data_IF_027262839371
#
_entry.id   IF_027262839371
#
_cell.length_a   1.000
_cell.length_b   1.000
_cell.length_c   1.000
_cell.angle_alpha   90.00
_cell.angle_beta   90.00
_cell.angle_gamma   90.00
#
_symmetry.space_group_name_H-M   'P 1'
#
loop_
_entity.id
_entity.type
_entity.pdbx_description
1 polymer ?
#
# COMPACT_ATOMS: atom_id res chain seq x y z
N UNK A 1 26.55 2.66 9.71
CA UNK A 1 26.18 3.76 8.75
C UNK A 1 24.73 3.51 8.42
N UNK A 2 24.79 2.76 6.90
CA UNK A 2 24.11 2.17 6.56
C UNK A 2 22.38 1.88 6.93
N UNK A 3 22.44 1.52 8.17
CA UNK A 3 21.32 1.40 9.05
C UNK A 3 21.12 2.81 9.99
N UNK A 4 21.83 3.27 9.83
CA UNK A 4 21.27 4.64 10.29
C UNK A 4 20.24 5.14 9.39
N UNK A 5 21.03 5.48 8.11
CA UNK A 5 20.39 6.04 7.14
C UNK A 5 19.29 5.29 6.82
N UNK A 6 19.15 3.84 6.69
CA UNK A 6 17.66 3.12 6.89
C UNK A 6 16.33 3.85 7.69
N UNK A 7 16.92 4.09 8.83
CA UNK A 7 16.39 4.37 10.34
C UNK A 7 15.88 5.95 9.77
N UNK A 8 16.57 6.76 9.51
CA UNK A 8 16.32 7.89 8.87
C UNK A 8 15.06 8.08 8.13
N UNK A 9 15.04 7.37 6.77
CA UNK A 9 14.52 7.22 5.79
C UNK A 9 13.25 6.08 6.24
N UNK A 10 12.91 5.32 7.21
CA UNK A 10 11.76 4.93 7.64
C UNK A 10 10.90 6.10 8.64
N UNK A 11 11.63 6.89 9.77
CA UNK A 11 11.24 7.41 10.45
C UNK A 11 10.98 9.31 10.01
N UNK A 12 11.98 9.78 8.94
CA UNK A 12 11.55 11.00 9.20
C UNK A 12 11.48 11.59 7.57
N UNK A 13 12.23 10.63 6.67
CA UNK A 13 12.05 10.74 5.20
C UNK A 13 10.72 9.67 4.67
N UNK A 14 10.16 9.05 5.52
CA UNK A 14 9.02 8.05 4.10
C UNK A 14 8.04 8.99 4.20
N UNK A 15 7.36 8.90 2.71
CA UNK A 15 6.58 9.84 2.66
C UNK A 15 5.05 9.41 3.67
N UNK A 16 5.05 8.45 4.13
CA UNK A 16 3.56 7.80 4.47
C UNK A 16 4.33 8.54 6.36
N UNK A 17 5.22 8.10 6.20
CA UNK A 17 5.49 8.92 8.07
C UNK A 17 5.56 10.59 7.96
N UNK A 18 5.70 11.11 6.86
CA UNK A 18 5.58 12.48 6.51
C UNK A 18 3.69 13.09 6.55
N UNK A 19 3.37 12.15 5.96
CA UNK A 19 1.66 12.04 5.36
C UNK A 19 1.33 12.13 6.73
N UNK A 20 1.47 10.87 7.79
CA UNK A 20 0.58 10.36 9.06
C UNK A 20 0.73 11.74 9.77
N UNK A 21 2.55 12.41 10.36
CA UNK A 21 2.41 13.02 10.87
C UNK A 21 1.91 14.18 10.59
N UNK A 22 1.42 15.05 9.61
CA UNK A 22 0.88 15.75 9.27
C UNK A 22 -0.55 15.65 8.71
N UNK A 23 -1.14 14.60 8.88
CA UNK A 23 -2.61 14.53 8.79
C UNK A 23 -3.79 14.71 9.33
N UNK A 24 -4.17 16.10 8.73
CA UNK A 24 -5.23 16.16 10.13
C UNK A 24 -6.56 15.49 10.45
N UNK A 25 -5.86 14.54 11.20
CA UNK A 25 -7.59 12.98 11.66
C UNK A 25 -8.85 13.81 11.83
N UNK A 26 -8.86 15.12 12.02
CA UNK A 26 -10.36 15.32 11.94
C UNK A 26 -10.95 15.50 10.75
N UNK A 27 -10.79 15.55 9.53
CA UNK A 27 -11.04 14.64 8.13
C UNK A 27 -11.18 13.42 7.97
N UNK A 28 -10.30 12.63 8.42
CA UNK A 28 -10.46 11.38 8.12
C UNK A 28 -11.41 10.42 9.30
N UNK A 29 -11.56 11.13 10.39
CA UNK A 29 -12.48 10.97 12.09
C UNK A 29 -14.00 11.57 11.35
N UNK A 30 -14.32 12.17 10.58
CA UNK A 30 -15.45 12.36 10.06
C UNK A 30 -16.39 12.08 8.84
N UNK A 31 -14.92 11.09 7.88
CA UNK A 31 -15.46 10.37 7.22
C UNK A 31 -15.79 8.83 7.78
N UNK A 32 -15.13 8.38 8.68
CA UNK A 32 -15.03 7.28 8.95
C UNK A 32 -16.60 7.15 10.07
N UNK A 33 -16.75 8.22 10.99
CA UNK A 33 -18.29 8.30 12.01
C UNK A 33 -19.24 8.01 10.52
N UNK A 34 -19.26 9.21 9.31
CA UNK A 34 -20.35 9.17 8.64
C UNK A 34 -20.41 7.36 7.77
N UNK A 35 -19.01 6.34 7.38
CA UNK A 35 -19.28 5.66 7.38
C UNK A 35 -20.08 4.70 8.03
N UNK A 36 -19.69 4.39 9.42
CA UNK A 36 -19.93 4.04 10.57
C UNK A 36 -22.06 4.19 10.58
N UNK A 37 -22.44 5.34 10.65
CA UNK A 37 -23.49 5.81 10.86
C UNK A 37 -24.42 5.17 9.60
N UNK A 38 -23.86 5.37 8.28
CA UNK A 38 -24.28 4.87 6.64
C UNK A 38 -24.34 3.17 6.98
N UNK A 39 -23.55 2.65 7.56
CA UNK A 39 -23.74 1.02 7.58
C UNK A 39 -24.63 0.67 8.63
N UNK A 40 -24.97 1.38 10.08
CA UNK A 40 -25.63 1.52 10.69
C UNK A 40 -27.04 1.44 10.65
N UNK A 41 -27.13 2.13 9.77
CA UNK A 41 -28.65 3.11 9.32
C UNK A 41 -29.51 2.18 7.66
N UNK A 42 -28.55 1.03 7.27
CA UNK A 42 -28.40 0.15 6.32
C UNK A 42 -28.94 -1.21 7.02
N UNK A 43 -28.08 -1.46 8.41
CA UNK A 43 -28.92 -2.51 9.21
C UNK A 43 -29.97 -2.50 9.59
N UNK A 44 -30.52 -1.20 10.20
CA UNK A 44 -31.78 -1.07 10.73
C UNK A 44 -32.64 -0.88 9.86
N UNK A 45 -32.40 -0.41 8.85
CA UNK A 45 -33.55 -0.23 6.97
C UNK A 45 -33.50 -2.24 6.81
N UNK A 46 -33.01 -2.43 6.84
CA UNK A 46 -33.12 -4.14 7.02
C UNK A 46 -33.67 -5.31 7.14
N UNK A 47 -33.45 -5.20 8.86
CA UNK A 47 -33.40 -5.89 9.82
C UNK A 47 -34.55 -5.61 10.99
N UNK A 48 -34.81 -4.00 10.70
CA UNK A 48 -36.02 -3.38 12.10
C UNK A 48 -37.47 -3.04 11.04
N UNK A 49 -36.91 -2.49 9.65
CA UNK A 49 -37.99 -1.79 9.12
C UNK A 49 -38.62 -2.37 7.52
N UNK A 50 -37.38 -4.09 7.44
CA UNK A 50 -37.89 -4.81 5.99
C UNK A 50 -38.06 -4.06 4.85
N UNK A 51 -37.28 -2.68 4.78
CA UNK A 51 -37.63 -1.83 3.51
C UNK A 51 -36.90 -2.50 2.18
N UNK A 52 -37.65 -2.32 0.79
CA UNK A 52 -36.82 -2.26 -0.24
C UNK A 52 -35.90 -1.17 -0.65
N UNK A 53 -35.72 -0.61 0.72
CA UNK A 53 -35.24 0.92 0.47
C UNK A 53 -33.23 0.63 0.41
N UNK A 54 -33.34 -0.95 0.65
CA UNK A 54 -31.77 -1.21 0.89
C UNK A 54 -30.70 -0.92 -0.11
N UNK A 55 -31.38 -1.10 -0.97
CA UNK A 55 -30.44 -0.77 -2.61
C UNK A 55 -30.12 0.89 -2.39
N UNK A 56 -30.94 1.55 -2.45
CA UNK A 56 -30.61 3.04 -1.69
C UNK A 56 -29.57 3.52 -0.97
N UNK A 57 -29.92 2.47 0.21
CA UNK A 57 -28.41 2.40 1.69
C UNK A 57 -27.22 2.18 0.74
N UNK A 58 -27.07 1.00 -0.20
CA UNK A 58 -25.97 0.60 -0.63
C UNK A 58 -25.48 1.87 -1.36
N UNK A 59 -26.42 2.10 -2.60
CA UNK A 59 -26.00 2.98 -3.63
C UNK A 59 -25.43 4.71 -2.73
N UNK A 60 -25.57 4.52 -1.72
CA UNK A 60 -25.01 5.28 -1.04
C UNK A 60 -24.07 5.64 -0.16
N UNK A 61 -23.48 4.84 0.34
CA UNK A 61 -22.13 4.04 0.38
C UNK A 61 -20.72 4.82 -0.02
N UNK A 62 -21.33 3.62 -1.64
CA UNK A 62 -21.05 4.41 -2.93
C UNK A 62 -20.55 5.83 -3.13
N UNK A 63 -21.52 6.71 -3.04
CA UNK A 63 -21.17 8.06 -3.17
C UNK A 63 -20.43 8.40 -1.76
N UNK A 64 -20.34 8.25 -0.75
CA UNK A 64 -19.61 8.48 0.78
C UNK A 64 -18.30 8.12 0.43
N UNK A 65 -18.07 6.80 -0.12
CA UNK A 65 -16.54 5.85 -0.36
C UNK A 65 -16.05 7.21 -1.41
N UNK A 66 -16.68 7.34 -2.48
CA UNK A 66 -16.26 8.76 -3.59
C UNK A 66 -15.61 9.58 -2.49
N UNK A 67 -16.94 10.27 -1.87
CA UNK A 67 -16.38 11.37 -1.31
C UNK A 67 -15.20 11.51 -0.11
N UNK A 68 -15.49 10.07 0.36
CA UNK A 68 -13.35 9.64 1.26
C UNK A 68 -12.45 9.57 0.39
N UNK A 69 -12.38 9.51 -0.95
CA UNK A 69 -11.49 9.11 -1.92
C UNK A 69 -11.09 10.55 -2.15
N UNK A 70 -11.89 11.48 -2.10
CA UNK A 70 -10.79 12.93 -3.15
C UNK A 70 -11.40 13.63 -1.25
N UNK A 71 -11.61 13.19 -0.28
CA UNK A 71 -11.37 13.99 0.47
C UNK A 71 -9.46 14.06 1.01
N UNK A 72 -9.39 12.42 1.25
CA UNK A 72 -7.96 11.68 1.15
C UNK A 72 -6.92 12.33 0.26
N UNK A 73 -7.31 12.22 -1.00
CA UNK A 73 -6.63 12.98 -2.11
C UNK A 73 -6.47 14.52 -1.97
N UNK A 74 -7.35 15.19 -1.23
CA UNK A 74 -7.12 16.50 -1.22
C UNK A 74 -6.22 16.70 0.41
N UNK A 75 -6.21 16.08 1.40
CA UNK A 75 -5.22 16.03 2.54
C UNK A 75 -3.75 15.89 1.93
N UNK A 76 -3.86 14.88 1.01
CA UNK A 76 -2.06 14.31 0.54
C UNK A 76 -2.00 15.69 -0.19
N UNK A 77 -2.54 16.06 -1.15
CA UNK A 77 -1.87 17.52 -1.68
C UNK A 77 -1.75 18.32 -1.02
N UNK A 78 -2.63 18.92 0.20
CA UNK A 78 -2.61 19.50 1.27
C UNK A 78 -1.19 19.12 2.32
N UNK A 79 -0.43 18.44 2.37
CA UNK A 79 0.63 18.13 3.34
C UNK A 79 1.77 17.86 2.37
N UNK A 80 1.81 17.42 0.70
CA UNK A 80 2.41 17.94 0.00
C UNK A 80 3.02 18.92 -0.22
N UNK A 81 2.09 19.76 -0.75
CA UNK A 81 2.39 21.02 -1.65
C UNK A 81 2.59 22.31 -0.37
N UNK A 82 1.61 22.46 0.42
CA UNK A 82 1.43 23.09 1.70
C UNK A 82 2.12 23.13 2.91
N UNK A 83 2.11 21.98 3.64
CA UNK A 83 3.00 22.28 4.78
C UNK A 83 4.34 22.03 4.53
N UNK A 84 4.63 21.62 4.10
CA UNK A 84 6.21 21.72 3.31
C UNK A 84 7.20 22.81 2.88
N UNK A 85 6.21 24.19 3.32
CA UNK A 85 6.43 25.36 2.23
C UNK A 85 6.80 25.27 0.99
N UNK A 86 5.81 24.82 0.30
CA UNK A 86 5.69 24.61 -1.50
C UNK A 86 6.93 23.63 -1.96
N UNK A 87 7.70 22.89 -1.06
CA UNK A 87 8.82 21.94 -1.70
C UNK A 87 8.16 21.04 -2.32
N UNK A 88 8.29 20.06 -3.21
CA UNK A 88 8.28 18.65 -3.48
C UNK A 88 8.42 17.81 -2.45
N UNK A 89 8.02 16.37 -1.67
CA UNK A 89 8.54 15.62 -1.35
C UNK A 89 9.68 14.94 -1.56
N UNK A 90 9.98 15.40 -2.98
CA UNK A 90 11.48 14.40 -3.51
C UNK A 90 12.23 15.57 -3.01
N UNK A 91 12.39 16.88 -2.70
CA UNK A 91 13.13 17.90 -2.26
C UNK A 91 12.87 18.14 -0.59
N UNK A 92 12.14 17.69 -0.07
CA UNK A 92 11.86 17.35 1.54
C UNK A 92 12.94 16.15 1.75
N UNK A 93 12.83 15.42 0.93
CA UNK A 93 13.40 14.06 0.99
C UNK A 93 15.11 13.91 0.98
N UNK A 94 15.74 15.22 -0.20
CA UNK A 94 17.11 15.22 -0.24
C UNK A 94 17.73 16.13 0.37
N UNK A 95 16.57 17.43 1.18
CA UNK A 95 17.01 18.29 2.11
C UNK A 95 17.22 17.80 3.54
N UNK A 96 16.34 17.03 3.71
CA UNK A 96 16.85 15.98 4.83
C UNK A 96 17.66 15.15 5.09
N UNK A 97 18.14 14.39 3.70
CA UNK A 97 19.38 13.84 3.77
C UNK A 97 20.31 14.40 3.58
N UNK A 98 20.85 16.11 3.08
CA UNK A 98 22.11 16.74 3.58
C UNK A 98 22.18 16.81 4.60
N UNK A 99 21.05 17.44 5.56
CA UNK A 99 20.97 17.69 6.71
C UNK A 99 21.78 16.61 7.50
N UNK A 100 21.26 14.98 7.51
CA UNK A 100 21.80 14.40 7.96
C UNK A 100 23.21 14.30 7.61
N UNK A 101 23.71 14.36 6.26
CA UNK A 101 24.99 13.95 6.25
C UNK A 101 25.99 14.80 6.35
N UNK A 102 25.72 16.45 6.99
CA UNK A 102 26.23 17.50 7.36
C UNK A 102 26.58 17.04 8.33
N UNK A 103 25.42 16.80 9.62
CA UNK A 103 25.83 16.48 10.68
C UNK A 103 26.12 15.15 11.05
N UNK A 104 26.85 14.18 10.00
CA UNK A 104 27.72 13.61 10.53
C UNK A 104 28.77 13.33 9.78
N UNK A 105 29.25 14.63 9.43
CA UNK A 105 30.43 15.07 9.20
C UNK A 105 30.92 14.15 7.63
N UNK A 106 29.41 13.66 6.63
CA UNK A 106 30.32 13.05 5.61
C UNK A 106 30.03 14.53 3.93
N UNK A 107 29.52 15.39 4.35
CA UNK A 107 28.96 16.16 3.29
C UNK A 107 30.07 16.85 2.81
N UNK A 108 31.34 16.96 2.91
CA UNK A 108 32.19 17.37 2.64
C UNK A 108 33.28 17.16 1.88
N UNK A 109 33.24 15.59 1.44
CA UNK A 109 34.20 14.42 0.91
C UNK A 109 33.49 13.52 -0.23
N UNK A 110 33.55 13.91 -1.34
CA UNK A 110 32.69 13.04 -2.51
C UNK A 110 33.31 11.48 -2.18
N UNK A 111 34.70 11.20 -1.91
CA UNK A 111 35.34 9.77 -1.91
C UNK A 111 34.01 8.96 -0.35
N UNK A 112 33.89 10.03 0.59
CA UNK A 112 32.97 9.41 1.84
C UNK A 112 31.58 8.59 1.24
N UNK A 113 30.97 10.05 -0.06
CA UNK A 113 30.29 9.36 -0.02
C UNK A 113 29.87 8.26 -1.50
N UNK A 114 30.63 8.24 -2.25
CA UNK A 114 30.82 7.16 -2.52
C UNK A 114 30.84 5.88 -2.40
N UNK A 115 31.84 5.65 -0.99
CA UNK A 115 31.91 4.54 -0.40
C UNK A 115 30.34 4.49 0.43
N UNK A 116 29.95 5.29 0.67
CA UNK A 116 28.48 5.38 1.38
C UNK A 116 27.33 4.47 0.42
N UNK A 117 27.56 5.31 -1.04
CA UNK A 117 26.27 4.11 -1.87
C UNK A 117 27.12 3.25 -2.07
N UNK A 118 28.41 2.81 -2.11
CA UNK A 118 28.68 1.09 -2.01
C UNK A 118 28.40 0.67 -1.02
N UNK A 119 28.13 0.98 -0.34
CA UNK A 119 27.90 -0.05 1.23
C UNK A 119 26.50 -0.18 1.45
N UNK A 120 25.37 0.86 0.88
CA UNK A 120 24.06 1.07 1.35
C UNK A 120 23.57 -0.06 -0.40
N UNK A 121 24.37 0.14 -1.38
CA UNK A 121 23.80 -1.20 -2.98
C UNK A 121 24.45 -2.22 -2.45
N UNK A 122 25.43 -2.81 -1.66
CA UNK A 122 25.69 -4.23 -1.00
C UNK A 122 24.82 -4.78 -0.41
N UNK A 123 24.02 -3.78 0.70
CA UNK A 123 23.17 -4.10 1.78
C UNK A 123 21.60 -4.01 0.67
N UNK A 124 21.34 -3.76 -0.31
CA UNK A 124 20.22 -3.46 -0.83
C UNK A 124 19.93 -4.91 -1.80
N UNK A 125 21.24 -5.42 -1.75
CA UNK A 125 22.05 -7.12 -2.90
C UNK A 125 21.81 -7.78 -1.70
N UNK A 126 22.17 -7.40 -0.51
CA UNK A 126 22.13 -8.71 0.32
C UNK A 126 20.57 -9.08 1.29
N UNK A 127 19.52 -7.37 1.01
CA UNK A 127 18.17 -8.10 1.41
C UNK A 127 17.22 -8.41 0.46
N UNK A 128 18.00 -8.74 -1.22
CA UNK A 128 16.91 -8.90 -2.16
C UNK A 128 16.08 -10.27 -2.23
N UNK A 129 14.79 -10.22 -1.84
CA UNK A 129 14.34 -11.48 -1.28
C UNK A 129 14.28 -11.77 -3.25
N UNK A 130 14.55 -13.27 -3.24
CA UNK A 130 13.66 -13.52 -4.22
C UNK A 130 12.87 -14.15 -4.90
N UNK A 131 12.60 -13.69 -6.19
CA UNK A 131 10.94 -12.92 -6.14
C UNK A 131 9.99 -14.86 -6.41
N UNK A 132 10.32 -15.00 -6.52
CA UNK A 132 10.17 -16.57 -6.71
C UNK A 132 8.57 -17.28 -5.68
N UNK A 133 9.21 -17.16 -4.11
CA UNK A 133 8.80 -17.51 -3.33
C UNK A 133 7.44 -17.10 -3.10
N UNK A 134 6.80 -16.14 -3.40
CA UNK A 134 5.63 -15.37 -3.15
C UNK A 134 5.01 -15.61 -3.85
N UNK A 135 5.44 -15.70 -5.01
CA UNK A 135 4.12 -15.83 -6.67
C UNK A 135 3.45 -17.46 -6.53
N UNK A 136 5.25 -18.61 -6.50
CA UNK A 136 4.86 -19.78 -6.89
C UNK A 136 4.72 -20.36 -6.48
N UNK A 137 4.53 -20.51 -4.69
CA UNK A 137 3.44 -20.83 -4.02
C UNK A 137 2.13 -20.77 -3.70
N UNK A 138 1.79 -19.46 -4.32
CA UNK A 138 0.04 -19.42 -4.20
C UNK A 138 -0.47 -20.06 -5.97
N UNK A 139 0.17 -20.33 -6.56
CA UNK A 139 0.19 -20.86 -8.32
C UNK A 139 -0.16 -22.27 -7.87
N UNK A 140 0.67 -23.13 -7.04
CA UNK A 140 0.80 -24.98 -6.89
C UNK A 140 -0.19 -24.57 -5.89
N UNK A 141 -0.98 -24.05 -5.06
CA UNK A 141 -2.35 -24.47 -4.30
C UNK A 141 -3.56 -24.55 -4.75
N UNK A 142 -3.03 -23.30 -5.60
CA UNK A 142 -4.73 -22.98 -6.53
C UNK A 142 -4.72 -23.70 -7.41
N UNK A 143 -4.13 -24.52 -8.14
CA UNK A 143 -4.44 -25.12 -9.46
C UNK A 143 -4.98 -26.04 -8.91
N UNK A 144 -4.34 -27.10 -7.97
CA UNK A 144 -4.88 -28.65 -7.86
C UNK A 144 -6.46 -28.63 -7.39
N UNK A 145 -6.80 -27.20 -6.65
CA UNK A 145 -7.97 -27.07 -5.84
C UNK A 145 -8.94 -26.43 -6.30
N UNK A 146 -8.73 -25.84 -7.51
CA UNK A 146 -9.55 -25.04 -8.78
C UNK A 146 -9.94 -26.59 -9.85
N UNK A 147 -8.70 -27.27 -9.86
CA UNK A 147 -8.64 -28.50 -10.92
C UNK A 147 -9.93 -29.47 -10.31
N UNK A 148 -9.94 -29.73 -8.97
CA UNK A 148 -10.84 -30.89 -7.99
C UNK A 148 -11.42 -30.25 -8.24
N UNK A 149 -12.12 -29.67 -7.64
CA UNK A 149 -13.31 -28.21 -7.54
C UNK A 149 -14.37 -28.95 -8.81
N UNK A 150 -13.56 -28.17 -10.54
CA UNK A 150 -14.15 -28.23 -11.17
C UNK A 150 -14.51 -29.64 -11.61
N UNK A 151 -13.71 -30.86 -11.39
CA UNK A 151 -14.23 -32.19 -11.85
C UNK A 151 -15.15 -32.99 -11.25
N UNK A 152 -15.47 -32.35 -10.27
CA UNK A 152 -16.33 -32.71 -8.81
C UNK A 152 -17.89 -32.44 -8.79
N UNK A 153 -17.76 -30.92 -9.68
CA UNK A 153 -18.97 -30.28 -9.84
C UNK A 153 -19.58 -30.77 -11.41
N UNK A 154 -18.73 -30.73 -12.11
CA UNK A 154 -19.34 -31.35 -13.66
C UNK A 154 -19.74 -32.86 -13.40
N UNK A 155 -19.60 -33.54 -12.70
CA UNK A 155 -19.27 -35.04 -12.64
C UNK A 155 -20.52 -35.50 -11.52
N UNK A 156 -21.26 -34.27 -11.07
CA UNK A 156 -22.07 -34.19 -9.88
C UNK A 156 -23.57 -33.71 -10.17
N UNK A 157 -23.46 -32.99 -10.82
CA UNK A 157 -24.78 -31.70 -10.69
C UNK A 157 -25.23 -31.10 -12.31
N UNK A 158 -25.01 -31.84 -13.36
CA UNK A 158 -25.42 -31.84 -14.20
C UNK A 158 -26.82 -31.50 -14.74
N UNK A 159 -27.24 -31.94 -14.08
CA UNK A 159 -29.02 -31.97 -14.07
C UNK A 159 -29.82 -30.81 -13.13
N UNK A 160 -29.12 -29.82 -12.62
CA UNK A 160 -29.89 -28.95 -12.09
C UNK A 160 -28.62 -27.59 -12.58
N UNK A 161 -29.16 -27.20 -13.58
CA UNK A 161 -28.82 -25.95 -14.13
C UNK A 161 -28.57 -24.63 -12.92
N UNK A 162 -29.63 -24.01 -12.18
CA UNK A 162 -29.51 -23.39 -11.28
C UNK A 162 -28.25 -23.71 -10.11
N UNK A 163 -28.49 -24.54 -9.40
CA UNK A 163 -27.10 -25.14 -8.61
C UNK A 163 -26.20 -25.28 -9.01
N UNK A 164 -25.82 -25.29 -10.59
CA UNK A 164 -24.00 -24.89 -11.09
C UNK A 164 -24.34 -23.38 -11.10
N UNK A 165 -24.90 -22.57 -11.53
CA UNK A 165 -24.63 -21.29 -11.44
C UNK A 165 -24.23 -20.76 -10.25
N UNK A 166 -25.04 -21.00 -8.98
CA UNK A 166 -25.24 -20.72 -7.92
C UNK A 166 -23.73 -21.24 -7.46
N UNK A 167 -23.24 -22.58 -7.81
CA UNK A 167 -21.42 -22.59 -7.16
C UNK A 167 -20.70 -21.97 -8.28
N UNK A 168 -21.03 -21.48 -9.01
CA UNK A 168 -20.31 -20.95 -10.16
C UNK A 168 -20.00 -19.44 -9.53
N UNK A 169 -21.10 -18.70 -9.23
CA UNK A 169 -21.11 -17.41 -8.72
C UNK A 169 -20.47 -17.24 -7.37
N UNK A 170 -20.23 -18.66 -6.61
CA UNK A 170 -19.83 -18.94 -4.97
C UNK A 170 -18.22 -19.05 -5.02
N UNK A 171 -17.54 -19.60 -6.81
CA UNK A 171 -16.09 -19.77 -7.19
C UNK A 171 -15.76 -18.54 -7.21
N UNK A 172 -17.06 -17.25 -8.69
CA UNK A 172 -16.10 -16.57 -9.07
C UNK A 172 -15.96 -15.39 -7.95
N UNK A 173 -16.72 -15.40 -6.35
CA UNK A 173 -16.59 -14.40 -4.86
C UNK A 173 -15.02 -15.22 -4.42
N UNK A 174 -15.10 -16.33 -4.83
CA UNK A 174 -13.96 -16.82 -3.76
C UNK A 174 -12.41 -15.97 -4.41
N UNK A 175 -12.83 -16.72 -5.97
CA UNK A 175 -11.90 -16.11 -6.93
C UNK A 175 -11.63 -14.65 -6.43
N UNK A 176 -12.40 -14.08 -6.38
CA UNK A 176 -12.37 -12.38 -6.36
C UNK A 176 -12.01 -12.47 -5.14
N UNK A 177 -12.21 -12.39 -4.00
CA UNK A 177 -11.31 -12.05 -2.65
C UNK A 177 -10.53 -13.01 -2.54
N UNK A 178 -9.86 -14.03 -3.41
CA UNK A 178 -8.41 -13.98 -3.22
C UNK A 178 -7.82 -13.25 -4.17
N UNK A 179 -8.27 -12.87 -5.26
CA UNK A 179 -7.57 -11.86 -5.61
C UNK A 179 -7.51 -10.33 -5.05
N UNK A 180 -8.13 -9.79 -4.40
CA UNK A 180 -8.12 -8.76 -3.37
C UNK A 180 -6.94 -9.43 -2.79
N UNK A 181 -7.11 -10.24 -1.38
CA UNK A 181 -6.59 -10.26 -0.58
C UNK A 181 -4.86 -10.43 -1.46
N UNK A 182 -4.64 -11.18 -2.42
CA UNK A 182 -2.91 -11.09 -3.40
C UNK A 182 -2.97 -9.83 -3.48
N UNK A 183 -4.03 -8.77 -3.97
CA UNK A 183 -3.44 -7.54 -4.26
C UNK A 183 -2.59 -6.78 -2.88
N UNK A 184 -3.90 -7.05 -2.07
CA UNK A 184 -3.49 -6.53 -0.67
C UNK A 184 -2.57 -6.64 0.16
N UNK A 185 -2.07 -8.62 -0.23
CA UNK A 185 -1.05 -8.82 0.49
C UNK A 185 0.30 -8.15 -0.52
N UNK A 186 0.12 -7.86 -2.05
CA UNK A 186 1.07 -7.34 -2.91
C UNK A 186 1.63 -5.66 -1.71
N UNK A 187 0.53 -5.29 -1.92
CA UNK A 187 1.14 -3.80 -0.85
C UNK A 187 1.85 -4.48 0.37
N UNK A 188 1.28 -5.33 0.91
CA UNK A 188 2.08 -5.05 2.17
C UNK A 188 3.55 -6.39 2.25
N UNK A 189 3.79 -6.88 0.93
CA UNK A 189 4.70 -7.48 0.64
C UNK A 189 5.62 -6.41 0.01
N UNK A 190 5.23 -5.74 -0.91
CA UNK A 190 6.58 -4.24 -0.96
C UNK A 190 6.61 -3.55 -0.01
N UNK A 191 5.77 -3.12 0.85
CA UNK A 191 5.90 -2.44 2.12
C UNK A 191 6.81 -2.76 2.97
N UNK A 192 6.22 -3.99 3.05
CA UNK A 192 6.90 -4.57 4.73
C UNK A 192 8.34 -5.89 4.54
N UNK A 193 7.87 -6.41 3.39
CA UNK A 193 9.03 -7.49 2.79
C UNK A 193 10.40 -7.34 1.99
N UNK A 194 9.65 -6.49 0.76
CA UNK A 194 10.36 -5.63 0.11
C UNK A 194 10.95 -4.25 0.68
N UNK A 195 10.48 -3.45 1.57
CA UNK A 195 10.55 -2.45 1.75
C UNK A 195 11.80 -1.74 2.01
N UNK A 196 12.31 -2.90 2.99
CA UNK A 196 13.98 -2.61 2.94
C UNK A 196 14.79 -2.40 1.99
N UNK A 197 14.73 -2.98 1.20
CA UNK A 197 15.28 -3.03 0.13
C UNK A 197 15.14 -1.59 -0.95
N UNK A 198 13.94 -1.86 -1.41
CA UNK A 198 13.13 -0.24 -1.89
C UNK A 198 13.62 0.72 -1.56
N UNK A 199 13.86 0.83 -0.47
CA UNK A 199 14.50 2.10 0.84
C UNK A 199 15.60 2.12 0.51
N UNK A 200 16.50 1.27 0.41
CA UNK A 200 18.32 1.30 0.54
C UNK A 200 18.22 1.54 -1.27
N UNK A 201 17.60 1.86 -2.47
CA UNK A 201 17.76 1.64 -3.35
C UNK A 201 17.94 3.43 -3.86
N UNK A 202 16.22 3.46 -3.47
CA UNK A 202 16.27 4.87 -3.01
C UNK A 202 16.88 5.77 -2.11
N UNK A 203 17.70 5.55 -1.21
CA UNK A 203 18.62 5.72 -0.77
C UNK A 203 20.52 6.15 -1.44
N UNK A 204 20.52 4.49 -2.03
CA UNK A 204 21.47 4.83 -2.95
C UNK A 204 21.60 6.06 -4.33
N UNK A 205 20.25 6.10 -4.81
CA UNK A 205 19.92 7.36 -5.77
C UNK A 205 19.73 8.80 -5.66
N UNK A 206 19.40 8.70 -3.96
CA UNK A 206 19.26 10.26 -3.73
C UNK A 206 20.63 10.32 -3.49
N UNK A 207 21.70 9.48 -2.96
CA UNK A 207 22.99 9.90 -2.29
C UNK A 207 23.48 10.10 -4.49
N UNK A 208 23.62 9.45 -5.19
CA UNK A 208 24.55 9.54 -6.46
C UNK A 208 24.01 11.32 -6.95
N UNK A 209 22.77 11.48 -6.64
CA UNK A 209 22.02 12.51 -6.91
C UNK A 209 22.77 13.86 -6.52
N UNK A 210 23.33 14.34 -4.66
CA UNK A 210 23.92 14.94 -4.17
C UNK A 210 25.19 15.08 -4.97
N UNK A 211 25.91 13.63 -5.03
CA UNK A 211 27.38 13.41 -5.68
C UNK A 211 27.30 14.07 -6.64
N UNK A 212 26.36 13.92 -7.84
CA UNK A 212 26.29 14.57 -9.01
C UNK A 212 26.00 16.14 -9.21
N UNK A 213 25.41 16.73 -8.19
CA UNK A 213 25.16 18.00 -8.03
C UNK A 213 26.00 18.72 -7.24
N UNK A 214 27.09 18.38 -6.70
CA UNK A 214 28.00 18.72 -5.94
C UNK A 214 29.70 18.99 -6.35
N UNK A 215 29.46 17.94 -7.57
CA UNK A 215 30.53 17.72 -8.39
C UNK A 215 29.97 18.63 -9.80
#
# INVERSE_FOLDING_TARGET
MAHKLLRLYKTDLSLSHIIIKKLKWRNFNRSMVALVISILLIVILKYALHSVWENVGFSSLIIWYLVFLRDSILERDRVIEFDNGGKSYYQVRIDGLKKFLRNEGIDTEPKKIDLLIKIVEKQSEDIKIPFFVGRGIFLSVLIPIISATYTNILNKYTDNLETVVMIFLIIALIILLIFIYISAIKLIYDEFINGDYQRYKTIANDLRELYFKEV
#
